data_IF_512893456401
#
_entry.id   IF_512893456401
#
_cell.length_a   1.000
_cell.length_b   1.000
_cell.length_c   1.000
_cell.angle_alpha   90.00
_cell.angle_beta   90.00
_cell.angle_gamma   90.00
#
_symmetry.space_group_name_H-M   'P 1'
#
loop_
_entity.id
_entity.type
_entity.pdbx_description
1 polymer ?
#
# COMPACT_ATOMS: atom_id res chain seq x y z
N UNK A 1 -7.50 16.60 12.14
CA UNK A 1 -5.80 16.38 11.53
C UNK A 1 -5.99 15.52 10.41
N UNK A 2 -5.89 16.62 9.22
CA UNK A 2 -5.65 15.92 7.80
C UNK A 2 -5.07 15.29 7.51
N UNK A 3 -5.54 13.74 7.37
CA UNK A 3 -4.25 12.89 6.91
C UNK A 3 -4.06 13.45 5.06
N UNK A 4 -2.87 14.06 5.01
CA UNK A 4 -2.33 13.73 3.55
C UNK A 4 -2.35 12.68 2.76
N UNK A 5 -2.81 13.40 1.15
CA UNK A 5 -2.71 11.93 0.36
C UNK A 5 -0.88 11.61 0.41
N UNK A 6 -0.11 12.11 0.55
CA UNK A 6 1.41 11.57 1.04
C UNK A 6 1.65 10.97 2.21
N UNK A 7 1.08 11.18 3.33
CA UNK A 7 0.62 10.82 4.40
C UNK A 7 0.26 9.14 4.43
N UNK A 8 -0.88 9.18 3.69
CA UNK A 8 -1.64 8.00 3.86
C UNK A 8 -0.93 6.85 2.77
N UNK A 9 0.00 7.66 1.87
CA UNK A 9 0.76 6.54 0.41
C UNK A 9 1.64 5.93 1.54
N UNK A 10 1.91 6.81 1.76
CA UNK A 10 3.55 6.82 2.64
C UNK A 10 3.25 5.17 3.77
N UNK A 11 2.09 5.44 4.66
CA UNK A 11 1.54 4.65 5.29
C UNK A 11 1.04 3.20 4.22
N UNK A 12 0.66 3.42 3.17
CA UNK A 12 -0.03 2.35 2.54
C UNK A 12 1.34 1.40 2.18
N UNK A 13 2.22 2.34 1.57
CA UNK A 13 3.76 1.80 1.27
C UNK A 13 4.12 0.76 2.47
N UNK A 14 4.54 1.53 2.99
CA UNK A 14 5.02 1.19 4.98
C UNK A 14 4.53 -0.50 4.79
N UNK A 15 3.44 -0.53 5.34
CA UNK A 15 2.41 -1.51 5.45
C UNK A 15 2.77 -2.48 4.33
N UNK A 16 2.62 -2.19 2.95
CA UNK A 16 2.77 -3.21 2.11
C UNK A 16 3.88 -3.90 1.71
N UNK A 17 5.15 -3.01 2.63
CA UNK A 17 6.30 -3.23 2.42
C UNK A 17 6.66 -4.98 3.17
N UNK A 18 6.01 -4.49 4.45
CA UNK A 18 5.99 -5.41 5.45
C UNK A 18 5.11 -6.65 4.94
N UNK A 19 4.46 -6.29 4.01
CA UNK A 19 3.51 -7.48 3.49
C UNK A 19 4.72 -7.90 2.80
N UNK A 20 5.26 -7.51 2.12
CA UNK A 20 6.22 -8.28 1.07
C UNK A 20 7.36 -9.08 1.67
N UNK A 21 7.72 -9.02 3.12
CA UNK A 21 9.26 -9.14 3.58
C UNK A 21 8.66 -10.44 4.68
N UNK A 22 7.40 -10.26 5.01
CA UNK A 22 6.44 -11.46 6.59
C UNK A 22 5.76 -12.43 5.70
N UNK A 23 5.81 -13.86 5.45
CA UNK A 23 4.92 -14.61 5.48
C UNK A 23 3.92 -14.92 6.08
N UNK A 24 2.63 -14.17 5.77
CA UNK A 24 1.27 -14.48 6.42
C UNK A 24 0.60 -15.59 6.10
N UNK A 25 0.19 -16.61 7.12
CA UNK A 25 -0.12 -17.58 6.80
C UNK A 25 -1.66 -17.77 7.30
N UNK A 26 -2.58 -16.27 8.10
CA UNK A 26 -3.54 -16.54 8.28
C UNK A 26 -4.85 -15.78 7.54
N UNK A 27 -5.98 -15.69 7.56
CA UNK A 27 -6.90 -15.44 6.64
C UNK A 27 -7.24 -14.25 7.48
N UNK A 28 -6.98 -13.61 8.51
CA UNK A 28 -6.90 -12.07 9.33
C UNK A 28 -6.04 -11.16 8.44
N UNK A 29 -4.73 -11.54 8.06
CA UNK A 29 -3.35 -10.97 8.07
C UNK A 29 -3.91 -10.52 6.15
N UNK A 30 -4.11 -11.82 5.81
CA UNK A 30 -4.74 -11.40 3.93
C UNK A 30 -6.08 -10.24 3.53
N UNK A 31 -6.64 -10.58 4.88
CA UNK A 31 -8.04 -9.69 4.66
C UNK A 31 -7.46 -8.10 5.06
N UNK A 32 -6.55 -8.38 6.01
CA UNK A 32 -5.41 -6.48 6.03
C UNK A 32 -4.75 -6.55 4.70
N UNK A 33 -3.99 -7.47 4.62
CA UNK A 33 -3.17 -6.62 3.08
C UNK A 33 -4.02 -6.72 2.33
N UNK A 34 -5.38 -7.18 1.65
CA UNK A 34 -6.70 -7.02 0.74
C UNK A 34 -7.16 -5.13 0.78
N UNK A 35 -7.36 -4.96 2.54
CA UNK A 35 -7.89 -4.02 2.87
C UNK A 35 -7.14 -2.74 2.34
N UNK A 36 -5.44 -3.16 2.38
CA UNK A 36 -4.56 -1.96 2.27
C UNK A 36 -4.35 -1.90 0.71
N UNK A 37 -3.87 -2.62 0.27
CA UNK A 37 -4.66 -3.35 -1.24
C UNK A 37 -5.02 -1.73 -2.36
N UNK A 38 -6.69 -2.32 -1.57
CA UNK A 38 -7.93 -1.60 -2.30
C UNK A 38 -7.50 0.51 -1.75
N UNK A 39 -6.68 0.54 -0.26
CA UNK A 39 -6.42 2.01 0.44
C UNK A 39 -5.24 2.54 -0.82
N UNK A 40 -4.14 1.84 -1.36
CA UNK A 40 -3.10 1.82 -1.92
C UNK A 40 -4.16 2.18 -3.37
N UNK A 41 -5.09 1.38 -4.19
CA UNK A 41 -5.50 1.80 -5.33
C UNK A 41 -6.16 2.83 -4.86
N UNK A 42 -6.48 3.04 -4.42
CA UNK A 42 -7.58 4.74 -4.31
C UNK A 42 -6.32 6.28 -4.11
N UNK A 43 -5.45 6.04 -3.33
CA UNK A 43 -4.24 6.85 -3.11
C UNK A 43 -3.70 6.59 -4.74
N UNK A 44 -3.39 5.80 -5.29
CA UNK A 44 -2.75 5.76 -6.58
C UNK A 44 -3.67 6.74 -7.83
N UNK A 45 -4.73 6.54 -7.60
CA UNK A 45 -5.41 7.05 -8.43
C UNK A 45 -6.28 8.75 -8.12
N UNK A 46 -5.48 8.93 -7.32
CA UNK A 46 -5.04 10.78 -6.69
C UNK A 46 -3.85 11.11 -7.35
N UNK A 47 -3.89 12.45 -7.32
CA UNK A 47 -2.63 13.24 -7.26
C UNK A 47 -1.93 12.99 -6.44
N UNK A 48 -1.01 11.94 -6.39
CA UNK A 48 0.22 12.13 -5.24
C UNK A 48 1.45 12.58 -6.37
N UNK A 49 2.67 12.77 -5.49
CA UNK A 49 3.63 13.49 -5.36
C UNK A 49 4.66 12.22 -6.05
N UNK A 50 5.30 11.95 -7.21
CA UNK A 50 5.66 11.33 -8.65
C UNK A 50 6.52 10.73 -7.85
N UNK A 51 7.28 10.56 -6.80
CA UNK A 51 8.25 9.62 -6.17
C UNK A 51 7.88 8.48 -5.38
N UNK A 52 6.39 8.82 -4.42
CA UNK A 52 6.07 8.15 -3.53
C UNK A 52 5.16 6.96 -4.57
N UNK A 53 4.50 7.71 -5.39
CA UNK A 53 3.47 6.96 -6.45
C UNK A 53 4.30 5.64 -7.13
N UNK A 54 5.14 6.04 -7.52
CA UNK A 54 5.81 4.95 -7.96
C UNK A 54 6.42 3.96 -7.19
N UNK A 55 6.79 4.38 -6.08
CA UNK A 55 7.40 3.70 -4.68
C UNK A 55 6.17 2.49 -4.85
N UNK A 56 4.89 2.99 -4.27
CA UNK A 56 3.45 2.74 -4.23
C UNK A 56 3.49 1.96 -5.26
N UNK A 57 3.15 1.94 -6.32
CA UNK A 57 3.05 1.43 -7.60
C UNK A 57 3.87 -0.11 -7.65
N UNK A 58 4.90 -0.26 -7.41
CA UNK A 58 5.96 -0.92 -7.83
C UNK A 58 5.65 -2.03 -6.95
N UNK A 59 5.89 -2.37 -5.49
CA UNK A 59 5.30 -2.46 -3.70
C UNK A 59 4.06 -3.59 -4.02
N UNK A 60 2.90 -2.50 -4.87
CA UNK A 60 1.63 -2.94 -5.30
C UNK A 60 1.78 -4.41 -6.31
N UNK A 61 2.71 -4.00 -7.66
CA UNK A 61 2.86 -5.23 -8.24
C UNK A 61 3.44 -6.12 -8.00
N UNK A 62 4.21 -6.29 -7.17
CA UNK A 62 5.24 -7.58 -6.34
C UNK A 62 4.28 -7.74 -5.63
N UNK A 63 3.02 -7.43 -4.94
CA UNK A 63 2.17 -8.61 -4.40
C UNK A 63 1.26 -9.14 -5.27
N UNK A 64 1.18 -8.63 -6.29
CA UNK A 64 0.29 -9.16 -6.89
C UNK A 64 0.38 -10.33 -8.12
N UNK A 65 1.74 -10.10 -8.56
CA UNK A 65 2.91 -10.94 -9.36
C UNK A 65 2.89 -12.39 -8.41
#
# INVERSE_FOLDING_TARGET
HGKTAEQEAALCLSLLMGYSVSMYANSEDEAKKETVLRRSQMILKNQLPSPLKIQLHTIYDKLLS
#
